data_IF_650823950137
#
_entry.id   IF_650823950137
#
_cell.length_a   1.000
_cell.length_b   1.000
_cell.length_c   1.000
_cell.angle_alpha   90.00
_cell.angle_beta   90.00
_cell.angle_gamma   90.00
#
_symmetry.space_group_name_H-M   'P 1'
#
loop_
_entity.id
_entity.type
_entity.pdbx_description
1 polymer ?
#
# COMPACT_ATOMS: atom_id res chain seq x y z
N UNK A 1 25.03 17.22 9.74
CA UNK A 1 25.25 17.82 8.79
C UNK A 1 26.69 17.92 8.50
N UNK A 2 27.09 18.88 7.41
CA UNK A 2 27.79 19.89 7.46
C UNK A 2 27.31 21.12 7.24
N UNK A 3 28.10 22.63 7.98
CA UNK A 3 27.47 24.00 8.59
C UNK A 3 26.85 24.40 6.96
N UNK A 4 25.21 24.77 6.95
CA UNK A 4 24.81 25.02 5.81
C UNK A 4 23.93 23.87 4.74
N UNK A 5 24.02 22.52 5.70
CA UNK A 5 23.59 21.63 5.13
C UNK A 5 22.16 21.28 4.56
N UNK A 6 21.63 20.89 3.68
CA UNK A 6 19.86 21.16 3.23
C UNK A 6 19.16 19.64 4.07
N UNK A 7 18.43 19.64 4.49
CA UNK A 7 17.50 18.93 4.99
C UNK A 7 15.85 18.57 4.16
N UNK A 8 15.39 17.52 3.61
CA UNK A 8 14.82 17.28 3.12
C UNK A 8 13.50 16.26 4.57
N UNK A 9 12.17 17.24 4.83
CA UNK A 9 11.67 16.47 5.98
C UNK A 9 10.03 16.54 5.57
N UNK A 10 9.16 15.56 6.30
CA UNK A 10 7.49 15.45 6.13
C UNK A 10 7.34 17.10 6.50
N UNK A 11 5.97 17.46 5.69
CA UNK A 11 5.70 19.02 6.78
C UNK A 11 5.26 18.27 7.77
N UNK A 12 5.59 19.52 9.07
CA UNK A 12 4.93 19.35 10.16
C UNK A 12 5.02 18.11 11.16
N UNK A 13 6.24 17.55 11.19
CA UNK A 13 6.56 16.48 11.83
C UNK A 13 7.18 16.39 13.01
N UNK A 14 6.19 16.51 13.99
CA UNK A 14 6.83 17.25 15.57
C UNK A 14 7.92 16.04 16.44
N UNK A 15 8.04 14.67 15.77
CA UNK A 15 8.72 13.92 16.23
C UNK A 15 10.44 14.18 15.64
N UNK A 16 10.66 15.25 14.84
CA UNK A 16 11.85 15.51 14.28
C UNK A 16 12.37 16.73 14.67
N UNK A 17 11.72 17.61 15.45
CA UNK A 17 11.82 19.11 15.79
C UNK A 17 13.37 18.84 16.88
N UNK A 18 13.04 18.14 17.83
CA UNK A 18 13.85 17.89 18.81
C UNK A 18 15.77 17.86 17.78
N UNK A 19 15.47 17.09 16.54
CA UNK A 19 16.76 17.15 15.94
C UNK A 19 17.31 17.70 14.72
N UNK A 20 16.79 18.62 14.39
CA UNK A 20 16.51 19.45 13.40
C UNK A 20 17.66 20.70 13.72
N UNK A 21 19.00 20.74 13.51
CA UNK A 21 19.92 21.53 13.57
C UNK A 21 19.36 23.15 13.61
N UNK A 22 19.59 24.23 13.96
CA UNK A 22 19.02 25.54 14.00
C UNK A 22 19.56 26.35 12.82
N UNK A 23 20.28 25.80 12.29
CA UNK A 23 21.04 26.58 11.00
C UNK A 23 21.05 25.86 9.65
N UNK A 24 19.76 24.84 9.50
CA UNK A 24 19.75 23.73 8.68
C UNK A 24 18.67 24.72 7.44
N UNK A 25 18.77 24.53 6.18
CA UNK A 25 17.99 24.73 5.45
C UNK A 25 17.07 23.90 5.35
N UNK A 26 15.63 23.89 5.17
CA UNK A 26 14.42 22.38 5.38
C UNK A 26 13.98 23.01 3.94
N UNK A 27 13.72 21.55 3.26
CA UNK A 27 12.95 22.01 2.05
C UNK A 27 11.36 20.57 2.93
N UNK A 28 10.75 21.23 2.82
CA UNK A 28 9.09 20.38 3.57
C UNK A 28 8.51 19.53 2.41
N UNK A 29 7.96 18.36 2.51
CA UNK A 29 7.19 17.38 0.93
C UNK A 29 6.38 17.10 2.36
N UNK A 30 4.91 16.88 1.35
CA UNK A 30 3.61 16.26 1.91
C UNK A 30 2.58 16.37 1.19
N UNK A 31 1.39 16.47 1.57
CA UNK A 31 -0.07 16.36 1.16
C UNK A 31 -0.37 17.77 1.74
N UNK A 32 -0.13 18.30 2.82
CA UNK A 32 -0.44 19.21 3.50
C UNK A 32 -0.06 20.78 3.25
N UNK A 33 -1.10 21.78 3.00
CA UNK A 33 -0.84 23.15 2.70
C UNK A 33 0.32 23.79 2.95
N UNK A 34 1.54 24.56 2.26
CA UNK A 34 2.60 24.77 2.49
C UNK A 34 3.93 24.32 2.97
N UNK A 35 3.62 22.98 2.26
CA UNK A 35 5.00 21.87 2.12
C UNK A 35 5.64 22.73 0.94
N UNK A 36 6.78 22.76 0.70
CA UNK A 36 7.15 23.18 -0.13
C UNK A 36 7.45 22.35 -1.58
N UNK A 37 7.38 21.14 -1.73
CA UNK A 37 6.86 19.80 -2.60
C UNK A 37 5.58 19.63 -1.83
N UNK A 38 4.32 19.95 -2.20
CA UNK A 38 2.93 19.48 -1.92
C UNK A 38 2.15 18.92 -3.07
N UNK A 39 1.38 17.32 -2.50
CA UNK A 39 0.82 16.78 -3.34
C UNK A 39 -0.72 17.33 -3.34
N UNK A 40 -0.94 18.13 -4.72
CA UNK A 40 -2.17 18.85 -4.62
C UNK A 40 -3.37 17.83 -5.38
N UNK A 41 -2.87 17.10 -6.55
CA UNK A 41 -3.89 16.18 -6.85
C UNK A 41 -3.56 14.39 -7.30
N UNK A 42 -4.15 13.83 -6.55
CA UNK A 42 -3.96 11.88 -7.11
C UNK A 42 -4.66 11.58 -7.47
N UNK A 43 -5.01 11.19 -8.77
CA UNK A 43 -6.11 9.82 -9.15
C UNK A 43 -5.44 8.65 -9.43
N UNK A 44 -5.97 7.51 -8.71
CA UNK A 44 -5.56 6.87 -8.77
C UNK A 44 -6.35 5.62 -10.12
N UNK A 45 -5.34 4.62 -10.74
CA UNK A 45 -5.84 4.14 -12.02
C UNK A 45 -5.04 2.40 -11.48
N UNK A 46 -6.07 1.82 -12.40
CA UNK A 46 -5.50 0.24 -12.48
C UNK A 46 -4.28 -0.31 -12.01
N UNK A 47 -3.41 0.32 -12.90
CA UNK A 47 -2.11 0.10 -13.18
C UNK A 47 -0.55 1.02 -12.45
N UNK A 48 -1.56 2.19 -11.91
CA UNK A 48 -0.95 3.21 -11.36
C UNK A 48 -1.42 4.56 -10.50
N UNK A 49 -1.02 5.34 -10.07
CA UNK A 49 -1.62 7.08 -10.27
C UNK A 49 -1.14 8.35 -10.99
N UNK A 50 -1.79 8.92 -11.26
CA UNK A 50 -1.51 10.75 -11.56
C UNK A 50 -1.40 11.29 -10.76
N UNK A 51 -0.24 12.03 -10.54
CA UNK A 51 0.04 12.51 -9.79
C UNK A 51 0.46 14.38 -9.83
N UNK A 52 -0.56 15.00 -9.54
CA UNK A 52 0.25 16.32 -9.00
C UNK A 52 0.59 17.00 -8.36
N UNK A 53 2.02 17.46 -7.95
CA UNK A 53 2.69 18.44 -7.14
C UNK A 53 2.75 19.92 -7.31
N UNK A 54 2.63 20.58 -6.27
CA UNK A 54 3.19 22.23 -6.32
C UNK A 54 4.34 22.40 -5.79
N UNK A 55 5.52 22.77 -6.81
CA UNK A 55 6.47 22.61 -6.64
C UNK A 55 7.37 24.23 -7.04
N UNK A 56 7.39 25.04 -5.59
CA UNK A 56 7.70 26.59 -5.88
C UNK A 56 6.99 27.21 -6.45
N UNK A 57 5.48 26.71 -6.43
CA UNK A 57 4.60 27.40 -6.91
C UNK A 57 4.34 27.11 -8.47
N UNK A 58 4.47 26.29 -9.20
CA UNK A 58 4.59 25.31 -10.23
C UNK A 58 3.89 24.36 -10.09
N UNK A 59 3.11 23.86 -11.30
CA UNK A 59 3.22 22.51 -11.52
C UNK A 59 3.52 21.56 -12.16
N UNK A 60 3.92 20.70 -11.69
CA UNK A 60 4.69 19.14 -11.83
C UNK A 60 3.86 17.91 -11.73
N UNK A 61 3.28 17.89 -12.95
CA UNK A 61 2.27 16.68 -13.21
C UNK A 61 3.42 15.18 -13.57
N UNK A 62 2.92 13.99 -13.20
CA UNK A 62 3.77 12.76 -13.55
C UNK A 62 2.62 11.68 -13.44
N UNK A 63 2.69 10.83 -14.25
CA UNK A 63 2.36 9.29 -13.98
C UNK A 63 3.12 8.23 -13.81
N UNK A 64 3.00 7.65 -12.72
CA UNK A 64 3.64 6.50 -11.87
C UNK A 64 3.26 5.14 -11.86
N UNK A 65 4.30 4.02 -11.80
CA UNK A 65 3.55 2.53 -11.73
C UNK A 65 3.38 1.80 -10.20
N UNK A 66 4.23 3.32 -9.20
CA UNK A 66 3.98 3.33 -7.60
C UNK A 66 2.47 3.42 -7.61
N UNK A 67 1.57 2.53 -6.69
CA UNK A 67 0.16 2.61 -5.87
C UNK A 67 0.34 3.50 -4.48
N UNK A 68 -0.89 3.64 -4.25
CA UNK A 68 -0.96 4.21 -2.87
C UNK A 68 -0.67 5.69 -2.53
N UNK A 69 -1.15 5.95 -2.03
CA UNK A 69 -0.78 7.79 -1.13
C UNK A 69 0.98 7.84 -0.27
N UNK A 70 0.86 6.80 -0.30
CA UNK A 70 2.56 6.88 0.67
C UNK A 70 3.25 6.69 -0.27
N UNK A 71 2.89 5.99 -1.37
CA UNK A 71 3.94 6.06 -2.52
C UNK A 71 4.21 7.39 -3.50
N UNK A 72 3.11 8.26 -3.10
CA UNK A 72 3.18 9.77 -3.65
C UNK A 72 3.65 10.92 -2.69
N UNK A 73 3.79 10.76 -1.17
CA UNK A 73 4.70 11.08 -0.48
C UNK A 73 5.95 10.86 -0.60
N UNK A 74 6.39 9.60 -0.73
CA UNK A 74 7.78 9.44 -1.28
C UNK A 74 7.97 9.68 -2.16
N UNK A 75 7.65 10.07 -3.54
CA UNK A 75 7.80 10.66 -4.54
C UNK A 75 7.95 12.32 -4.17
N UNK A 76 7.06 12.36 -3.62
CA UNK A 76 7.09 13.87 -3.08
C UNK A 76 8.88 14.35 -2.61
N UNK A 77 8.91 13.43 -1.62
CA UNK A 77 10.40 13.96 -0.88
C UNK A 77 11.23 13.27 -2.11
N UNK A 78 11.07 13.03 -2.92
CA UNK A 78 12.65 12.28 -4.08
C UNK A 78 12.93 13.80 -5.07
N UNK A 79 11.24 14.16 -5.24
CA UNK A 79 11.28 15.16 -6.16
C UNK A 79 11.75 16.20 -5.14
N UNK A 80 11.51 16.51 -4.36
CA UNK A 80 12.51 17.97 -3.34
C UNK A 80 13.61 17.23 -2.95
N UNK A 81 13.96 16.13 -3.11
CA UNK A 81 15.69 16.00 -2.98
C UNK A 81 16.35 16.45 -4.63
N UNK A 82 15.85 15.71 -5.78
CA UNK A 82 15.89 16.18 -7.21
C UNK A 82 16.04 17.56 -7.71
N UNK A 83 15.49 18.28 -7.22
CA UNK A 83 14.94 19.55 -6.84
C UNK A 83 16.11 20.37 -6.57
N UNK A 84 16.85 20.11 -5.07
CA UNK A 84 17.65 20.50 -4.71
C UNK A 84 19.20 20.12 -5.25
N UNK A 85 19.19 19.07 -5.96
CA UNK A 85 20.12 18.76 -6.63
C UNK A 85 20.37 19.56 -7.94
N UNK A 86 19.55 20.21 -8.13
CA UNK A 86 19.24 21.10 -9.47
C UNK A 86 19.29 20.14 -10.88
N UNK A 87 18.13 19.12 -10.62
CA UNK A 87 17.99 18.27 -11.64
C UNK A 87 16.74 18.87 -12.47
N UNK A 88 16.40 18.31 -13.27
CA UNK A 88 15.62 19.18 -14.34
C UNK A 88 14.33 18.10 -14.19
N UNK A 89 13.14 18.68 -13.14
CA UNK A 89 12.31 17.69 -12.72
C UNK A 89 11.07 16.68 -13.79
N UNK A 90 11.25 18.00 -15.01
CA UNK A 90 10.15 17.21 -16.12
C UNK A 90 10.91 15.95 -16.35
N UNK A 91 12.40 15.42 -16.87
CA UNK A 91 12.75 14.76 -16.61
C UNK A 91 13.22 13.75 -15.95
N UNK A 92 12.48 13.76 -14.61
CA UNK A 92 12.76 13.53 -13.46
C UNK A 92 11.06 12.41 -13.71
N UNK A 93 10.28 13.41 -13.63
CA UNK A 93 8.82 13.48 -13.70
C UNK A 93 8.34 12.31 -15.06
N UNK A 94 9.08 12.26 -15.42
CA UNK A 94 9.11 11.42 -16.81
C UNK A 94 9.35 9.99 -16.85
N UNK A 95 10.05 9.87 -16.06
CA UNK A 95 10.91 8.35 -15.59
C UNK A 95 10.27 7.81 -14.46
N UNK A 96 8.75 8.09 -13.93
CA UNK A 96 7.86 8.00 -12.59
C UNK A 96 7.26 6.91 -12.67
N UNK A 97 6.88 6.32 -14.27
CA UNK A 97 6.39 5.74 -14.57
C UNK A 97 6.71 4.22 -15.29
N UNK A 98 8.54 3.90 -14.73
CA UNK A 98 9.09 2.75 -14.79
C UNK A 98 9.76 2.50 -13.61
N UNK A 99 9.43 2.64 -12.39
CA UNK A 99 9.83 2.27 -10.92
C UNK A 99 10.04 1.13 -10.65
N UNK A 100 10.88 0.46 -10.84
CA UNK A 100 11.65 -1.07 -10.40
C UNK A 100 10.96 -0.99 -8.90
N UNK A 101 9.78 -2.01 -8.61
CA UNK A 101 9.19 -2.54 -7.31
C UNK A 101 9.93 -3.35 -6.71
N UNK A 102 10.53 -3.53 -5.50
CA UNK A 102 11.10 -4.55 -4.56
C UNK A 102 10.23 -5.68 -4.56
N UNK A 103 10.20 -7.12 -5.03
CA UNK A 103 9.13 -7.96 -4.43
C UNK A 103 8.61 -7.91 -3.31
N UNK A 104 7.15 -8.64 -3.84
CA UNK A 104 5.96 -8.26 -2.56
C UNK A 104 5.43 -6.64 -1.79
N UNK A 105 5.93 -5.92 -2.59
CA UNK A 105 5.36 -4.53 -2.58
C UNK A 105 4.59 -3.76 -3.29
N UNK A 106 3.43 -4.04 -3.51
CA UNK A 106 2.39 -4.08 -3.95
C UNK A 106 2.38 -4.25 -5.37
N UNK A 107 3.13 -5.34 -5.88
CA UNK A 107 3.19 -6.15 -6.98
C UNK A 107 1.90 -6.68 -7.85
N UNK A 108 1.11 -5.86 -8.65
CA UNK A 108 -0.42 -6.01 -8.92
C UNK A 108 -0.37 -6.97 -10.54
N UNK A 109 -0.85 -8.03 -10.58
CA UNK A 109 -1.07 -8.96 -11.64
C UNK A 109 -2.73 -8.95 -11.88
N UNK A 110 -2.86 -9.14 -13.19
CA UNK A 110 -4.00 -9.90 -13.53
C UNK A 110 -4.01 -10.72 -14.07
N UNK A 111 -4.80 -11.76 -13.21
CA UNK A 111 -4.68 -13.33 -13.57
C UNK A 111 -5.84 -14.00 -14.68
N UNK A 112 -5.82 -14.95 -15.24
CA UNK A 112 -6.93 -15.72 -16.11
C UNK A 112 -7.91 -15.41 -15.05
N UNK A 113 -9.46 -16.06 -15.49
CA UNK A 113 -10.65 -15.07 -15.21
C UNK A 113 -11.09 -13.64 -15.11
N UNK A 114 -9.90 -12.60 -15.03
CA UNK A 114 -10.49 -11.57 -15.37
C UNK A 114 -10.05 -11.29 -13.70
N UNK A 115 -9.55 -11.69 -12.60
CA UNK A 115 -9.03 -11.70 -11.14
C UNK A 115 -7.99 -10.40 -11.00
N UNK A 116 -7.90 -9.59 -10.16
CA UNK A 116 -6.42 -8.41 -9.98
C UNK A 116 -6.00 -9.39 -8.74
N UNK A 117 -4.62 -9.35 -8.80
CA UNK A 117 -4.24 -9.78 -7.62
C UNK A 117 -2.98 -8.59 -7.26
N UNK A 118 -2.70 -8.02 -5.76
CA UNK A 118 -1.74 -7.38 -5.17
C UNK A 118 -1.60 -8.21 -4.25
N UNK A 119 0.19 -8.45 -4.36
CA UNK A 119 1.11 -8.90 -3.38
C UNK A 119 1.92 -7.74 -2.71
N UNK A 120 1.15 -7.90 -1.28
CA UNK A 120 2.04 -6.35 -0.45
C UNK A 120 2.44 -7.60 0.63
N UNK A 121 2.87 -9.34 0.41
CA UNK A 121 3.39 -9.65 2.02
C UNK A 121 4.40 -9.81 1.89
N UNK A 122 5.73 -8.93 1.66
CA UNK A 122 6.66 -8.57 2.22
C UNK A 122 6.57 -8.32 3.60
N UNK A 123 6.17 -7.38 4.09
CA UNK A 123 5.77 -7.39 5.66
C UNK A 123 4.47 -6.26 6.18
N UNK A 124 4.18 -7.03 7.21
CA UNK A 124 3.12 -5.61 7.55
C UNK A 124 2.98 -5.64 9.03
N UNK A 125 2.93 -4.01 9.14
CA UNK A 125 2.76 -3.61 10.85
C UNK A 125 0.83 -2.25 10.59
N UNK A 126 0.68 -2.08 11.60
CA UNK A 126 -0.54 -1.63 11.59
C UNK A 126 -0.96 -0.45 10.46
N UNK A 127 0.21 1.07 10.32
CA UNK A 127 -0.13 1.50 9.63
C UNK A 127 -0.11 1.11 8.01
N UNK A 128 1.17 0.11 7.29
CA UNK A 128 1.14 -0.49 6.09
C UNK A 128 -0.27 -1.44 6.16
N UNK A 129 -1.19 -1.43 6.88
CA UNK A 129 -1.88 -2.76 6.86
C UNK A 129 -3.34 -1.43 6.51
N UNK A 130 -3.42 -0.87 7.48
CA UNK A 130 -4.34 0.03 6.90
C UNK A 130 -4.24 1.36 5.39
N UNK A 131 -3.08 1.55 5.10
CA UNK A 131 -2.50 2.31 3.63
C UNK A 131 -2.90 0.84 2.64
N UNK A 132 -2.31 0.03 2.60
CA UNK A 132 -3.14 -1.38 1.31
C UNK A 132 -4.72 -1.30 1.59
N UNK A 133 -5.56 -1.61 2.83
CA UNK A 133 -6.84 -1.54 2.49
C UNK A 133 -6.98 -0.25 2.34
N UNK A 134 -7.07 0.74 2.58
CA UNK A 134 -7.40 2.18 1.76
C UNK A 134 -7.46 2.11 0.34
N UNK A 135 -6.11 1.36 0.15
CA UNK A 135 -6.01 1.28 -1.79
C UNK A 135 -6.37 0.61 -2.30
N UNK A 136 -7.13 -0.48 -1.73
CA UNK A 136 -7.65 -1.46 -2.11
C UNK A 136 -9.34 -1.18 -2.39
N UNK A 137 -9.72 0.04 -1.27
CA UNK A 137 -10.99 -0.04 -1.32
C UNK A 137 -10.79 1.62 -2.57
N UNK A 138 -10.39 2.47 -2.57
CA UNK A 138 -9.85 3.51 -3.51
C UNK A 138 -9.49 2.93 -4.89
N UNK A 139 -9.28 1.71 -5.09
CA UNK A 139 -8.87 1.17 -6.45
C UNK A 139 -10.15 1.10 -7.66
N UNK A 140 -10.41 1.21 -8.38
CA UNK A 140 -11.50 0.41 -9.42
C UNK A 140 -11.34 -1.03 -9.46
N UNK A 141 -12.82 -1.48 -9.02
CA UNK A 141 -13.22 -3.01 -9.66
C UNK A 141 -14.77 -3.16 -9.66
N UNK A 142 -14.58 -4.22 -10.87
CA UNK A 142 -16.03 -4.58 -11.16
C UNK A 142 -17.00 -5.17 -10.08
N UNK A 143 -15.88 -5.89 -9.15
CA UNK A 143 -16.41 -6.97 -8.42
C UNK A 143 -16.09 -6.68 -7.22
N UNK A 144 -16.30 -7.57 -6.03
CA UNK A 144 -15.82 -7.73 -4.53
C UNK A 144 -14.26 -7.22 -4.31
N UNK A 145 -13.89 -6.56 -3.35
CA UNK A 145 -12.88 -6.59 -2.65
C UNK A 145 -12.10 -7.21 -1.74
N UNK A 146 -11.32 -8.22 -2.06
CA UNK A 146 -11.12 -9.43 -1.28
C UNK A 146 -9.89 -9.02 -0.25
N UNK A 147 -9.34 -9.35 0.47
CA UNK A 147 -7.96 -9.31 1.51
C UNK A 147 -7.83 -10.01 2.12
N UNK A 148 -6.42 -11.00 1.82
CA UNK A 148 -6.29 -12.18 2.30
C UNK A 148 -5.02 -11.81 3.62
N UNK A 149 -5.07 -11.67 4.75
CA UNK A 149 -4.51 -11.52 5.55
C UNK A 149 -3.82 -11.75 7.14
N UNK A 150 -2.60 -12.09 6.39
CA UNK A 150 -1.50 -13.00 7.50
C UNK A 150 -1.33 -12.08 8.56
N UNK A 151 -0.59 -12.66 9.88
CA UNK A 151 -0.23 -11.67 11.00
C UNK A 151 0.99 -10.71 10.64
N UNK A 152 0.47 -9.65 11.25
CA UNK A 152 1.84 -8.37 11.83
C UNK A 152 2.60 -9.01 12.64
N UNK A 153 3.81 -8.96 12.15
CA UNK A 153 4.91 -9.14 13.19
C UNK A 153 5.11 -8.17 14.66
N UNK A 154 6.57 -8.67 15.55
CA UNK A 154 6.90 -7.67 16.41
C UNK A 154 5.64 -6.49 16.97
N UNK A 155 4.00 -6.83 17.65
CA UNK A 155 3.57 -6.09 17.84
C UNK A 155 3.61 -6.64 19.48
N UNK A 156 4.19 -7.53 20.44
CA UNK A 156 4.04 -7.45 21.80
C UNK A 156 2.57 -7.70 22.37
N UNK A 157 2.29 -7.66 23.17
CA UNK A 157 1.00 -8.12 23.94
C UNK A 157 0.26 -7.38 23.31
N UNK A 158 0.23 -6.02 22.60
CA UNK A 158 -0.94 -5.66 21.97
C UNK A 158 -1.59 -6.02 20.37
N UNK A 159 -0.88 -7.33 20.13
CA UNK A 159 -0.92 -7.84 19.15
C UNK A 159 -2.17 -8.24 18.70
N UNK A 160 -2.93 -9.05 19.61
CA UNK A 160 -4.49 -8.94 18.59
C UNK A 160 -5.38 -7.82 18.62
N UNK A 161 -4.92 -6.83 19.76
CA UNK A 161 -5.53 -5.43 19.43
C UNK A 161 -5.80 -4.45 18.18
N UNK A 162 -4.43 -4.60 17.52
CA UNK A 162 -4.24 -4.04 16.30
C UNK A 162 -4.57 -4.96 15.33
N UNK A 163 -4.53 -6.17 15.30
CA UNK A 163 -5.55 -7.36 14.25
C UNK A 163 -6.84 -6.78 14.27
N UNK A 164 -7.24 -6.64 15.41
CA UNK A 164 -9.29 -6.44 15.52
C UNK A 164 -9.13 -4.88 15.06
N UNK A 165 -8.56 -3.81 14.92
CA UNK A 165 -8.67 -2.44 14.63
C UNK A 165 -8.95 -2.62 12.74
N UNK A 166 -6.99 -3.48 12.74
CA UNK A 166 -7.28 -3.40 11.14
C UNK A 166 -8.88 -4.26 10.54
N UNK A 167 -9.03 -5.36 10.92
CA UNK A 167 -10.08 -5.99 10.93
C UNK A 167 -11.31 -4.70 11.00
N UNK A 168 -11.76 -4.20 11.82
CA UNK A 168 -12.63 -3.47 11.94
C UNK A 168 -12.55 -1.90 10.86
N UNK A 169 -10.97 -1.53 10.18
CA UNK A 169 -10.86 -0.90 9.36
C UNK A 169 -11.82 -1.36 7.83
N UNK A 170 -11.35 -3.01 7.63
CA UNK A 170 -11.09 -3.75 6.63
C UNK A 170 -12.95 -3.47 6.15
N UNK A 171 -14.38 -3.77 7.22
CA UNK A 171 -15.26 -3.31 7.38
C UNK A 171 -15.73 -1.78 6.95
N UNK A 172 -15.10 -1.21 7.69
CA UNK A 172 -15.28 0.71 7.43
C UNK A 172 -15.24 1.13 6.08
N UNK A 173 -14.04 0.35 5.02
CA UNK A 173 -13.77 0.94 3.77
C UNK A 173 -13.84 0.19 2.95
N UNK A 174 -15.33 -0.85 3.13
CA UNK A 174 -15.70 -1.66 1.80
C UNK A 174 -15.52 -2.61 1.96
N UNK A 175 -14.34 -3.74 2.27
CA UNK A 175 -13.90 -5.12 2.03
C UNK A 175 -15.24 -5.71 2.22
N UNK A 176 -15.38 -6.46 0.91
CA UNK A 176 -16.36 -7.56 0.89
C UNK A 176 -15.83 -9.01 1.75
N UNK A 177 -14.66 -9.02 1.70
CA UNK A 177 -14.60 -10.96 2.27
C UNK A 177 -12.95 -10.73 2.75
N UNK A 178 -12.95 -11.07 4.31
CA UNK A 178 -11.43 -11.50 4.45
C UNK A 178 -11.19 -12.74 4.62
N UNK A 179 -10.14 -12.88 4.31
CA UNK A 179 -9.88 -14.28 4.17
C UNK A 179 -7.94 -14.16 5.64
N UNK A 180 -8.34 -14.54 7.05
CA UNK A 180 -7.38 -14.08 8.00
C UNK A 180 -6.89 -15.64 8.14
N UNK A 181 -5.48 -15.53 7.83
CA UNK A 181 -4.36 -16.79 7.73
C UNK A 181 -3.23 -16.92 9.02
N UNK A 182 -3.66 -17.88 9.18
CA UNK A 182 -2.73 -18.14 10.74
C UNK A 182 -4.30 -17.78 12.01
N UNK A 183 -3.51 -18.13 13.52
CA UNK A 183 -4.68 -18.31 14.16
C UNK A 183 -4.39 -16.60 15.48
N UNK A 184 -3.44 -16.06 14.91
CA UNK A 184 -3.80 -14.51 15.69
C UNK A 184 -4.48 -13.91 14.77
N UNK A 185 -4.06 -14.03 13.36
CA UNK A 185 -5.08 -13.62 12.42
C UNK A 185 -6.55 -13.45 12.41
N UNK A 186 -7.12 -14.31 13.51
CA UNK A 186 -8.56 -14.39 13.39
C UNK A 186 -9.35 -13.28 13.93
N UNK A 187 -8.53 -12.21 14.99
CA UNK A 187 -8.41 -11.26 15.13
C UNK A 187 -9.25 -10.54 14.21
N UNK A 188 -8.32 -10.18 12.82
CA UNK A 188 -9.49 -8.94 11.92
C UNK A 188 -10.78 -9.82 11.97
N UNK A 189 -11.38 -10.82 11.93
CA UNK A 189 -12.47 -11.28 12.25
C UNK A 189 -13.25 -10.67 13.14
N UNK A 190 -12.78 -10.95 14.10
CA UNK A 190 -13.80 -10.35 15.23
C UNK A 190 -13.71 -8.98 15.33
N UNK A 191 -12.63 -8.04 14.57
CA UNK A 191 -12.91 -6.45 14.13
C UNK A 191 -14.09 -6.14 12.85
N UNK A 192 -13.77 -6.92 11.95
CA UNK A 192 -14.88 -6.97 10.84
C UNK A 192 -16.06 -6.83 11.20
N UNK A 193 -16.44 -7.89 12.29
CA UNK A 193 -17.95 -8.06 12.38
C UNK A 193 -18.96 -8.77 11.43
N UNK A 194 -19.67 -8.98 11.61
CA UNK A 194 -20.60 -9.55 10.12
C UNK A 194 -20.92 -9.05 9.14
N UNK A 195 -20.25 -7.28 9.08
CA UNK A 195 -20.18 -6.41 7.56
C UNK A 195 -19.57 -7.23 6.58
N UNK A 196 -18.83 -8.04 6.96
CA UNK A 196 -17.54 -8.41 5.64
C UNK A 196 -17.91 -10.31 5.66
N UNK A 197 -17.34 -11.15 4.67
CA UNK A 197 -17.64 -12.16 4.96
C UNK A 197 -16.02 -12.76 5.49
N UNK A 198 -16.17 -13.66 6.55
CA UNK A 198 -14.92 -13.50 7.01
C UNK A 198 -14.41 -15.34 7.20
N UNK A 199 -13.69 -15.36 6.75
CA UNK A 199 -12.99 -16.80 6.53
C UNK A 199 -11.58 -16.73 7.16
N UNK A 200 -11.60 -17.71 8.50
CA UNK A 200 -10.65 -18.18 8.87
C UNK A 200 -9.52 -19.85 8.67
N UNK A 201 -8.25 -19.85 8.20
CA UNK A 201 -8.11 -20.42 7.76
C UNK A 201 -6.33 -20.73 8.16
N UNK A 202 -5.84 -22.23 8.10
CA UNK A 202 -4.72 -22.21 8.52
C UNK A 202 -3.33 -21.12 7.96
N UNK A 203 -3.21 -21.25 6.96
CA UNK A 203 -2.30 -21.57 6.16
C UNK A 203 -2.34 -20.69 4.72
N UNK A 204 -1.21 -20.28 3.92
CA UNK A 204 -1.10 -20.00 2.48
C UNK A 204 -2.18 -21.08 1.29
N UNK A 205 -1.94 -22.24 1.93
CA UNK A 205 -2.50 -23.17 0.67
C UNK A 205 -3.90 -23.15 0.84
N UNK A 206 -4.40 -23.06 2.36
CA UNK A 206 -6.04 -23.16 2.59
C UNK A 206 -6.56 -21.81 2.17
N UNK A 207 -6.12 -20.53 2.54
CA UNK A 207 -5.92 -19.61 1.89
C UNK A 207 -6.41 -19.80 0.29
N UNK A 208 -5.73 -19.89 -0.24
CA UNK A 208 -5.88 -20.43 -2.12
C UNK A 208 -7.26 -20.89 -1.93
N UNK A 209 -7.48 -22.35 -1.60
CA UNK A 209 -8.44 -22.76 -1.96
C UNK A 209 -9.69 -22.17 -1.86
N UNK A 210 -9.56 -21.25 -0.39
CA UNK A 210 -10.58 -20.37 0.20
C UNK A 210 -11.36 -19.44 -0.92
N UNK A 211 -9.99 -18.41 -1.41
CA UNK A 211 -10.13 -17.72 -2.87
C UNK A 211 -10.66 -18.38 -3.83
N UNK A 212 -10.16 -19.59 -4.32
CA UNK A 212 -10.76 -20.41 -5.47
C UNK A 212 -12.58 -20.80 -5.28
N UNK A 213 -12.73 -21.24 -4.05
CA UNK A 213 -14.21 -21.37 -4.03
C UNK A 213 -14.98 -20.35 -4.07
N UNK A 214 -14.51 -18.78 -3.89
CA UNK A 214 -15.75 -17.94 -4.18
C UNK A 214 -15.07 -16.78 -5.18
N UNK A 215 -14.14 -16.95 -5.89
CA UNK A 215 -13.89 -15.76 -6.25
C UNK A 215 -14.36 -15.84 -7.80
N UNK A 216 -14.74 -14.48 -8.09
CA UNK A 216 -15.38 -14.09 -9.38
C UNK A 216 -14.62 -13.20 -10.62
N UNK A 217 -15.01 -13.38 -11.74
CA UNK A 217 -14.62 -11.88 -12.72
C UNK A 217 -14.62 -11.00 -12.31
N UNK A 218 -13.89 -10.27 -12.52
CA UNK A 218 -13.79 -8.62 -11.88
C UNK A 218 -13.24 -8.09 -10.57
N UNK A 219 -13.48 -9.57 -9.73
CA UNK A 219 -12.80 -9.17 -7.97
C UNK A 219 -11.47 -8.18 -8.14
N UNK A 220 -10.96 -8.09 -7.39
CA UNK A 220 -10.18 -7.67 -6.64
C UNK A 220 -9.53 -8.54 -5.19
N UNK A 221 -7.63 -9.08 -5.36
CA UNK A 221 -7.59 -9.38 -4.54
C UNK A 221 -5.99 -8.78 -3.65
N UNK A 222 -6.54 -8.58 -2.59
CA UNK A 222 -5.11 -7.87 -1.45
C UNK A 222 -4.30 -9.03 -0.89
N UNK A 223 -2.99 -9.33 -0.87
CA UNK A 223 -2.25 -10.50 -0.15
C UNK A 223 -1.26 -9.80 0.62
N UNK A 224 -1.51 -9.48 2.11
CA UNK A 224 -0.40 -8.97 2.63
C UNK A 224 -0.30 -10.07 4.09
N UNK A 225 0.73 -9.76 4.55
CA UNK A 225 1.05 -10.16 5.75
C UNK A 225 2.65 -9.81 5.85
N UNK A 226 2.97 -10.18 7.39
CA UNK A 226 4.68 -10.15 7.85
C UNK A 226 5.48 -11.64 6.82
N UNK A 227 6.25 -11.07 7.04
CA UNK A 227 7.45 -12.18 6.01
C UNK A 227 6.92 -13.60 6.82
N UNK A 228 6.83 -14.00 8.14
CA UNK A 228 6.50 -15.10 9.16
C UNK A 228 5.07 -15.56 8.41
N UNK A 229 3.97 -14.89 7.54
CA UNK A 229 2.69 -15.55 7.20
C UNK A 229 3.13 -16.18 6.19
N UNK A 230 4.23 -16.48 5.41
CA UNK A 230 4.33 -17.32 4.28
C UNK A 230 3.41 -16.67 3.06
N UNK A 231 2.67 -15.40 3.14
CA UNK A 231 1.92 -15.23 1.94
C UNK A 231 2.07 -14.58 0.76
N UNK A 232 3.58 -14.75 0.81
CA UNK A 232 4.24 -14.16 -0.94
C UNK A 232 3.35 -15.15 -2.32
N UNK A 233 3.35 -16.36 -1.84
CA UNK A 233 2.93 -17.72 -2.68
C UNK A 233 1.66 -17.57 -3.01
N UNK A 234 0.30 -16.83 -2.06
CA UNK A 234 -0.89 -16.67 -2.63
C UNK A 234 -0.87 -16.24 -4.09
N UNK A 235 -0.06 -15.07 -4.31
CA UNK A 235 -0.83 -14.73 -6.12
C UNK A 235 -0.03 -15.61 -6.96
N UNK A 236 0.81 -16.23 -7.10
CA UNK A 236 1.24 -17.19 -7.74
C UNK A 236 0.32 -18.57 -7.48
N UNK A 237 0.25 -18.90 -6.60
CA UNK A 237 -0.82 -20.61 -6.09
C UNK A 237 -2.07 -20.03 -7.17
N UNK A 238 -2.23 -19.14 -6.94
CA UNK A 238 -3.70 -18.60 -7.42
C UNK A 238 -3.52 -18.36 -9.43
N UNK A 239 -2.84 -17.71 -9.65
CA UNK A 239 -2.27 -17.88 -10.87
C UNK A 239 -2.19 -19.47 -11.60
N UNK A 240 -1.70 -20.16 -11.18
CA UNK A 240 -1.26 -21.48 -11.64
C UNK A 240 -2.57 -22.36 -11.78
N UNK A 241 -3.63 -22.29 -10.70
CA UNK A 241 -4.81 -22.89 -10.65
C UNK A 241 -5.69 -22.67 -11.69
N UNK A 242 -5.89 -21.35 -11.89
CA UNK A 242 -6.85 -20.48 -12.30
C UNK A 242 -6.50 -20.63 -13.99
N UNK A 243 -5.08 -20.56 -14.66
CA UNK A 243 -4.50 -21.00 -15.80
C UNK A 243 -4.82 -22.49 -15.92
N UNK A 244 -5.05 -23.64 -14.98
CA UNK A 244 -5.31 -25.09 -15.27
C UNK A 244 -6.52 -25.13 -15.76
N UNK A 245 -7.75 -24.35 -14.83
CA UNK A 245 -8.42 -25.01 -14.73
C UNK A 245 -9.31 -23.83 -16.19
N UNK A 246 -8.55 -23.21 -16.96
CA UNK A 246 -9.36 -22.94 -18.58
C UNK A 246 -9.00 -23.78 -19.31
N UNK A 247 -8.31 -25.02 -18.89
CA UNK A 247 -8.39 -25.82 -20.22
C UNK A 247 -8.75 -27.44 -20.45
#
# INVERSE_FOLDING_TARGET
LREGGQLVLPFAEPLLDPYVPADAQITTFGDEAGSDVQLVDRIVRDDGQDLTYLVHGELLTLSTNLVGRHHARNLAAAIAVCQLLGLDLEAVAARAGAIPLPRWRGETQRLAGGIDVVNDAYNANPASMEAALRLLAETPTEGRRIAVLGLMAELGPEAERYHREVGALAARVGVDMVVAVGDLARAYLDGAGDGVSGFAVADATAAVEQVLATVQPGDRVLVKGSRAAGLEVVPVLLAERLEGSAT
#
